data_IF_106091052476
#
_entry.id   IF_106091052476
#
_cell.length_a   1.000
_cell.length_b   1.000
_cell.length_c   1.000
_cell.angle_alpha   90.00
_cell.angle_beta   90.00
_cell.angle_gamma   90.00
#
_symmetry.space_group_name_H-M   'P 1'
#
loop_
_entity.id
_entity.type
_entity.pdbx_description
1 polymer ?
#
# COMPACT_ATOMS: atom_id res chain seq x y z
N UNK A 1 0.19 18.92 4.78
CA UNK A 1 -0.72 19.29 6.04
C UNK A 1 0.36 19.62 7.45
N UNK A 2 -0.17 20.68 7.84
CA UNK A 2 0.77 21.54 8.78
C UNK A 2 0.87 20.92 10.27
N UNK A 3 1.66 20.34 10.83
CA UNK A 3 2.03 19.64 12.19
C UNK A 3 1.02 19.87 13.21
N UNK A 4 0.66 21.64 13.16
CA UNK A 4 -0.69 21.77 14.07
C UNK A 4 -2.08 21.31 14.28
N UNK A 5 -2.29 20.64 13.08
CA UNK A 5 -3.51 19.91 13.23
C UNK A 5 -3.73 18.31 12.79
N UNK A 6 -2.69 17.76 13.20
CA UNK A 6 -2.23 16.19 13.39
C UNK A 6 -2.05 16.18 14.71
N UNK A 7 -2.75 14.84 15.38
CA UNK A 7 -2.76 14.16 16.28
C UNK A 7 -1.59 13.40 16.27
N UNK A 8 -1.49 12.50 15.47
CA UNK A 8 -0.50 11.37 15.45
C UNK A 8 0.04 10.91 14.14
N UNK A 9 1.59 10.85 13.98
CA UNK A 9 1.85 10.08 13.11
C UNK A 9 2.79 8.77 13.47
N UNK A 10 2.31 7.51 12.03
CA UNK A 10 2.88 6.76 12.19
C UNK A 10 3.65 6.25 11.33
N UNK A 11 4.90 5.74 11.19
CA UNK A 11 5.60 5.14 10.43
C UNK A 11 4.92 3.28 9.90
N UNK A 12 4.40 3.46 8.70
CA UNK A 12 3.56 2.28 8.43
C UNK A 12 4.54 1.66 6.85
N UNK A 13 5.24 1.07 6.72
CA UNK A 13 5.85 0.55 5.31
C UNK A 13 4.52 -0.17 4.50
N UNK A 14 4.65 0.09 3.67
CA UNK A 14 3.59 -0.59 2.60
C UNK A 14 1.92 0.11 3.69
N UNK A 15 1.87 0.87 4.53
CA UNK A 15 0.40 1.23 4.94
C UNK A 15 -0.67 1.59 3.54
N UNK A 16 -0.66 1.53 2.40
CA UNK A 16 -1.67 1.90 1.92
C UNK A 16 -2.20 1.01 0.74
N UNK A 17 -0.98 -0.54 0.93
CA UNK A 17 -1.76 -1.31 0.46
C UNK A 17 -3.08 -2.47 0.55
N UNK A 18 -3.50 -2.67 -0.38
CA UNK A 18 -3.48 -2.72 -2.19
C UNK A 18 -2.79 -2.05 -2.68
N UNK A 19 -3.54 -0.65 -2.62
CA UNK A 19 -3.19 0.72 -3.08
C UNK A 19 -1.69 0.39 -3.58
N UNK A 20 -1.20 1.82 -4.42
CA UNK A 20 -0.31 2.44 -4.53
C UNK A 20 0.01 3.45 -3.85
N UNK A 21 1.74 3.98 -3.47
CA UNK A 21 2.48 5.13 -3.25
C UNK A 21 3.09 5.64 -3.68
N UNK A 22 2.87 6.87 -4.55
CA UNK A 22 3.46 7.14 -5.79
C UNK A 22 5.22 7.24 -5.32
N UNK A 23 5.95 6.81 -5.90
CA UNK A 23 7.35 6.73 -6.08
C UNK A 23 7.62 5.33 -4.69
N UNK A 24 6.98 5.25 -4.15
CA UNK A 24 7.33 4.24 -2.99
C UNK A 24 7.13 2.81 -3.77
N UNK A 25 5.77 2.31 -4.45
CA UNK A 25 5.65 1.15 -4.32
C UNK A 25 4.22 1.31 -5.44
N UNK A 26 4.09 0.41 -6.17
CA UNK A 26 2.77 0.56 -7.19
C UNK A 26 1.60 -0.73 -6.53
N UNK A 27 0.48 -0.44 -7.30
CA UNK A 27 -1.11 -1.31 -6.87
C UNK A 27 -0.16 -2.70 -6.91
N UNK A 28 -0.75 -3.43 -5.79
CA UNK A 28 -1.13 -4.59 -5.71
C UNK A 28 -2.57 -5.13 -7.12
N UNK A 29 -2.46 -5.21 -7.88
CA UNK A 29 -3.69 -5.66 -8.74
C UNK A 29 -4.06 -7.29 -8.41
N UNK A 30 -3.03 -8.00 -8.05
CA UNK A 30 -3.44 -9.46 -7.89
C UNK A 30 -4.64 -9.34 -6.78
N UNK A 31 -3.95 -8.64 -5.84
CA UNK A 31 -4.74 -8.47 -4.29
C UNK A 31 -6.13 -7.87 -4.62
N UNK A 32 -6.26 -7.10 -5.28
CA UNK A 32 -7.67 -6.66 -5.95
C UNK A 32 -8.41 -7.51 -7.03
N UNK A 33 -7.97 -8.50 -7.74
CA UNK A 33 -8.83 -8.93 -8.60
C UNK A 33 -8.82 -10.21 -8.03
N UNK A 34 -8.72 -10.64 -7.01
CA UNK A 34 -8.63 -11.84 -6.10
C UNK A 34 -10.04 -11.47 -5.48
N UNK A 35 -10.06 -10.21 -5.01
CA UNK A 35 -11.17 -9.58 -4.35
C UNK A 35 -12.44 -9.97 -4.79
N UNK A 36 -12.50 -9.38 -5.76
CA UNK A 36 -14.01 -9.82 -6.72
C UNK A 36 -14.72 -10.66 -6.08
N UNK A 37 -13.45 -11.92 -6.25
CA UNK A 37 -14.35 -13.26 -6.35
C UNK A 37 -15.10 -13.51 -4.51
N UNK A 38 -14.08 -13.40 -3.89
CA UNK A 38 -13.78 -13.64 -2.29
C UNK A 38 -15.19 -12.56 -1.75
N UNK A 39 -15.52 -11.52 -2.29
CA UNK A 39 -15.84 -10.93 -1.73
C UNK A 39 -17.60 -11.45 -1.80
N UNK A 40 -18.12 -12.42 -2.73
CA UNK A 40 -19.25 -12.44 -3.10
C UNK A 40 -19.95 -13.64 -2.88
N UNK A 41 -18.73 -14.60 -2.18
CA UNK A 41 -19.34 -15.68 -0.90
C UNK A 41 -19.08 -15.23 0.55
N UNK A 42 -20.15 -15.59 1.06
CA UNK A 42 -19.72 -14.86 2.63
C UNK A 42 -18.72 -16.12 3.15
N UNK A 43 -19.00 -17.23 3.57
CA UNK A 43 -17.42 -18.48 3.32
C UNK A 43 -16.08 -17.77 3.18
N UNK A 44 -16.16 -17.33 1.89
CA UNK A 44 -15.25 -16.86 0.98
C UNK A 44 -14.50 -15.61 1.81
N UNK A 45 -15.27 -15.04 2.22
CA UNK A 45 -15.23 -13.44 3.09
C UNK A 45 -14.79 -13.39 4.30
N UNK A 46 -15.44 -14.33 5.28
CA UNK A 46 -15.40 -14.68 6.52
C UNK A 46 -13.73 -15.29 6.88
N UNK A 47 -13.69 -16.57 5.80
CA UNK A 47 -12.09 -16.91 5.92
C UNK A 47 -10.66 -15.63 5.69
N UNK A 48 -11.34 -14.83 4.26
CA UNK A 48 -10.60 -14.07 4.11
C UNK A 48 -10.13 -12.50 4.86
N UNK A 49 -11.16 -12.87 5.79
CA UNK A 49 -11.20 -11.36 6.87
C UNK A 49 -10.07 -12.06 8.21
N UNK A 50 -10.47 -13.68 8.52
CA UNK A 50 -9.83 -13.99 9.35
C UNK A 50 -8.44 -14.66 9.32
N UNK A 51 -8.23 -14.55 7.95
CA UNK A 51 -6.69 -14.38 7.45
C UNK A 51 -5.75 -13.26 7.25
N UNK A 52 -6.33 -11.78 6.82
CA UNK A 52 -5.81 -10.63 6.08
C UNK A 52 -6.29 -9.64 7.80
N UNK A 53 -7.50 -9.86 8.46
CA UNK A 53 -7.88 -8.74 9.27
C UNK A 53 -7.69 -9.14 10.69
N UNK A 54 -8.40 -10.28 11.07
CA UNK A 54 -8.68 -10.47 12.48
C UNK A 54 -7.94 -11.64 12.72
N UNK A 55 -6.61 -12.24 12.10
CA UNK A 55 -5.65 -13.35 12.52
C UNK A 55 -4.54 -12.41 12.26
N UNK A 56 -4.23 -11.12 12.30
CA UNK A 56 -2.87 -10.69 12.18
C UNK A 56 -3.17 -9.84 13.52
N UNK A 57 -2.03 -9.09 13.96
CA UNK A 57 -1.90 -8.92 15.44
C UNK A 57 -1.55 -7.36 15.36
N UNK A 58 -0.55 -7.24 14.00
CA UNK A 58 -0.45 -5.85 13.94
C UNK A 58 -0.43 -5.47 12.25
N UNK A 59 0.27 -4.45 11.89
CA UNK A 59 0.47 -3.98 10.24
C UNK A 59 1.58 -4.96 9.91
N UNK A 60 3.05 -5.20 10.75
CA UNK A 60 3.87 -5.95 10.31
C UNK A 60 3.82 -7.32 9.96
N UNK A 61 3.05 -7.85 10.78
CA UNK A 61 2.39 -9.11 10.70
C UNK A 61 1.70 -9.69 9.45
N UNK A 62 0.93 -8.75 8.81
CA UNK A 62 0.22 -8.54 7.64
C UNK A 62 1.26 -8.27 6.39
N UNK A 63 1.97 -7.17 6.63
CA UNK A 63 2.86 -7.00 5.38
C UNK A 63 4.02 -8.28 5.47
N UNK A 64 4.78 -8.83 6.56
CA UNK A 64 5.40 -10.07 6.73
C UNK A 64 4.86 -11.72 5.91
N UNK A 65 3.43 -11.69 5.59
CA UNK A 65 2.32 -12.25 5.17
C UNK A 65 2.44 -12.12 3.35
N UNK A 66 3.07 -10.92 3.10
CA UNK A 66 2.99 -10.68 1.72
C UNK A 66 4.91 -11.15 1.52
N UNK A 67 4.74 -12.22 0.45
CA UNK A 67 5.83 -12.75 0.19
C UNK A 67 6.75 -11.37 -0.01
N UNK A 68 7.98 -12.15 -0.12
CA UNK A 68 9.45 -11.01 -0.46
C UNK A 68 9.49 -10.77 -1.90
N UNK A 69 8.97 -11.76 -2.38
CA UNK A 69 8.93 -11.75 -3.85
C UNK A 69 7.88 -10.94 -4.88
N UNK A 70 6.97 -10.73 -3.71
CA UNK A 70 5.49 -10.02 -3.81
C UNK A 70 5.75 -8.57 -3.41
N UNK A 71 6.34 -8.09 -2.72
CA UNK A 71 6.86 -7.42 -1.96
C UNK A 71 7.91 -6.27 -3.04
N UNK A 72 9.08 -7.12 -3.69
CA UNK A 72 10.12 -6.90 -4.80
C UNK A 72 9.56 -6.53 -5.84
N UNK A 73 8.18 -7.08 -6.36
CA UNK A 73 7.30 -6.75 -7.87
C UNK A 73 7.17 -5.50 -7.34
N UNK A 74 6.32 -5.09 -6.43
CA UNK A 74 5.58 -3.68 -6.59
C UNK A 74 7.02 -2.26 -6.30
N UNK A 75 7.52 -3.13 -6.43
CA UNK A 75 9.52 -1.59 -6.33
C UNK A 75 8.66 -1.11 -8.03
N UNK A 76 8.88 0.52 -7.80
CA UNK A 76 9.16 1.33 -8.88
C UNK A 76 10.30 1.32 -9.49
N UNK A 77 10.31 1.93 -11.03
CA UNK A 77 11.46 1.89 -11.49
C UNK A 77 11.98 2.96 -10.83
N UNK A 78 13.60 4.03 -11.74
CA UNK A 78 13.45 5.42 -11.21
C UNK A 78 12.62 6.16 -12.48
N UNK A 79 11.96 7.36 -12.34
CA UNK A 79 11.79 8.03 -13.28
C UNK A 79 11.18 9.82 -13.09
N UNK A 80 12.70 10.48 -12.58
CA UNK A 80 12.62 11.30 -12.47
C UNK A 80 11.66 12.53 -13.42
N UNK A 81 11.24 13.48 -12.45
CA UNK A 81 10.29 14.78 -13.82
C UNK A 81 10.92 15.63 -14.13
N UNK A 82 10.82 15.93 -15.16
CA UNK A 82 11.29 16.76 -16.10
C UNK A 82 12.05 18.48 -15.10
N UNK A 83 12.77 19.14 -15.74
CA UNK A 83 13.78 20.49 -15.17
C UNK A 83 12.21 21.24 -15.38
N UNK A 84 12.11 22.37 -14.39
CA UNK A 84 11.10 23.73 -14.88
C UNK A 84 12.15 24.84 -14.38
N UNK A 85 12.13 25.37 -15.64
CA UNK A 85 12.94 26.76 -15.48
C UNK A 85 11.33 28.04 -14.87
N UNK A 86 11.20 28.52 -13.57
CA UNK A 86 10.86 29.74 -12.87
C UNK A 86 11.32 30.69 -13.10
N UNK A 87 12.16 31.02 -14.13
CA UNK A 87 12.81 32.59 -14.41
C UNK A 87 13.39 33.49 -13.37
N UNK A 88 14.21 34.64 -13.61
CA UNK A 88 14.97 35.35 -12.45
C UNK A 88 14.63 36.54 -12.37
N UNK A 89 14.35 36.88 -11.27
CA UNK A 89 13.53 38.16 -10.96
C UNK A 89 14.70 39.32 -10.32
N UNK A 90 15.67 39.38 -11.17
CA UNK A 90 16.38 40.42 -10.40
C UNK A 90 15.98 41.75 -10.96
#
# INVERSE_FOLDING_TARGET
>A
IPGLIVEAVVVEPFGAHPSYAQGHYDRDNRFYLEWESISRDATALERWLDEWVYGVSDRAEYRDKLSEERLAALRPGSAPSGSVDYGDYR
#
